data_IF_256618468484
#
_entry.id   IF_256618468484
#
_cell.length_a   1.000
_cell.length_b   1.000
_cell.length_c   1.000
_cell.angle_alpha   90.00
_cell.angle_beta   90.00
_cell.angle_gamma   90.00
#
_symmetry.space_group_name_H-M   'P 1'
#
loop_
_entity.id
_entity.type
_entity.pdbx_description
1 polymer ?
#
# COMPACT_ATOMS: atom_id res chain seq x y z
N UNK A 1 -21.50 22.14 -50.55
CA UNK A 1 -21.28 23.06 -49.37
C UNK A 1 -21.12 21.74 -48.13
N UNK A 2 -19.93 21.87 -47.05
CA UNK A 2 -19.40 21.40 -46.23
C UNK A 2 -20.15 21.14 -45.11
N UNK A 3 -19.46 19.67 -44.16
CA UNK A 3 -19.66 19.07 -43.31
C UNK A 3 -19.52 19.47 -41.81
N UNK A 4 -20.43 19.23 -40.52
CA UNK A 4 -19.51 19.36 -39.27
C UNK A 4 -20.68 20.72 -38.40
N UNK A 5 -20.73 20.06 -36.76
CA UNK A 5 -20.82 19.24 -36.24
C UNK A 5 -21.93 18.57 -35.14
N UNK A 6 -22.14 17.07 -35.33
CA UNK A 6 -22.84 16.47 -34.37
C UNK A 6 -21.50 16.25 -33.34
N UNK A 7 -21.86 16.15 -32.11
CA UNK A 7 -20.97 16.38 -31.10
C UNK A 7 -20.37 15.21 -30.56
N UNK A 8 -19.19 14.08 -30.71
CA UNK A 8 -18.84 13.01 -30.19
C UNK A 8 -19.41 12.77 -28.95
N UNK A 9 -20.45 11.69 -28.81
CA UNK A 9 -20.75 11.14 -27.51
C UNK A 9 -19.64 10.30 -27.52
N UNK A 10 -18.85 11.40 -26.48
CA UNK A 10 -17.82 10.39 -25.73
C UNK A 10 -18.66 9.39 -24.70
N UNK A 11 -18.31 8.10 -25.58
CA UNK A 11 -18.83 6.95 -24.60
C UNK A 11 -17.99 6.57 -23.48
N UNK A 12 -18.40 6.88 -22.14
CA UNK A 12 -18.21 6.74 -20.94
C UNK A 12 -18.28 5.27 -20.49
N UNK A 13 -16.61 4.47 -21.54
CA UNK A 13 -16.45 3.43 -20.89
C UNK A 13 -15.75 3.73 -19.97
N UNK A 14 -17.10 3.20 -18.64
CA UNK A 14 -17.23 2.95 -17.51
C UNK A 14 -15.82 1.38 -17.58
N UNK A 15 -15.00 1.94 -17.31
CA UNK A 15 -13.88 0.76 -16.66
C UNK A 15 -14.10 0.39 -15.94
N UNK A 16 -14.52 -1.21 -15.85
CA UNK A 16 -14.31 -2.18 -14.54
C UNK A 16 -13.46 -1.50 -13.80
N UNK A 17 -12.87 -1.04 -12.64
CA UNK A 17 -11.94 -0.66 -12.19
C UNK A 17 -11.16 -2.28 -11.72
N UNK A 18 -10.30 -1.97 -12.32
CA UNK A 18 -9.37 -3.67 -11.95
C UNK A 18 -9.38 -4.20 -10.72
N UNK A 19 -9.89 -5.46 -10.46
CA UNK A 19 -10.23 -5.74 -8.96
C UNK A 19 -8.65 -5.65 -7.80
N UNK A 20 -9.09 -5.62 -6.93
CA UNK A 20 -8.46 -5.31 -6.19
C UNK A 20 -7.20 -6.39 -5.38
N UNK A 21 -7.14 -7.46 -6.43
CA UNK A 21 -5.50 -7.98 -6.07
C UNK A 21 -4.43 -7.74 -6.28
N UNK A 22 -4.13 -6.93 -6.89
CA UNK A 22 -3.00 -6.09 -7.73
C UNK A 22 -2.82 -4.58 -6.57
N UNK A 23 -3.81 -4.76 -5.64
CA UNK A 23 -3.63 -3.21 -4.88
C UNK A 23 -2.90 -3.60 -3.67
N UNK A 24 -2.97 -4.67 -3.19
CA UNK A 24 -2.06 -5.37 -2.01
C UNK A 24 -0.33 -5.00 -2.67
N UNK A 25 0.20 -5.91 -3.28
CA UNK A 25 1.72 -6.09 -3.65
C UNK A 25 1.72 -4.81 -4.04
N UNK A 26 1.05 -4.06 -5.24
CA UNK A 26 1.31 -2.81 -5.62
C UNK A 26 1.87 -1.64 -4.42
N UNK A 27 0.93 -1.39 -3.32
CA UNK A 27 0.91 -0.76 -2.25
C UNK A 27 1.92 -0.92 -1.36
N UNK A 28 2.41 -2.63 -1.13
CA UNK A 28 3.45 -3.07 -0.56
C UNK A 28 4.87 -2.90 -1.36
N UNK A 29 5.08 -2.69 -2.68
CA UNK A 29 5.88 -2.39 -3.35
C UNK A 29 6.27 -1.02 -2.98
N UNK A 30 5.54 -0.25 -3.44
CA UNK A 30 5.49 1.15 -3.33
C UNK A 30 6.23 1.97 -1.73
N UNK A 31 5.48 1.27 -0.89
CA UNK A 31 5.81 1.54 0.73
C UNK A 31 7.55 1.02 0.46
N UNK A 32 7.82 -0.26 0.13
CA UNK A 32 9.50 -0.42 0.26
C UNK A 32 10.15 0.34 -0.27
N UNK A 33 9.35 0.99 -1.82
CA UNK A 33 10.40 2.21 -2.26
C UNK A 33 10.48 3.70 -1.77
N UNK A 34 9.70 3.45 -0.85
CA UNK A 34 9.47 4.60 0.55
C UNK A 34 10.54 4.40 1.65
N UNK A 35 10.86 3.47 1.48
CA UNK A 35 11.80 3.42 2.80
C UNK A 35 12.72 4.29 3.03
N UNK A 36 12.56 4.33 4.61
CA UNK A 36 13.44 6.02 5.19
C UNK A 36 15.07 5.41 4.98
N UNK A 37 15.20 4.41 4.93
CA UNK A 37 16.66 4.37 4.96
C UNK A 37 16.83 2.83 4.14
N UNK A 38 18.60 2.30 3.61
CA UNK A 38 18.88 1.80 3.39
C UNK A 38 20.08 0.34 4.15
N UNK A 39 20.49 -0.53 4.10
CA UNK A 39 19.57 -1.75 3.82
C UNK A 39 18.04 -1.92 4.83
N UNK A 40 17.01 -2.46 3.74
CA UNK A 40 15.73 -2.82 3.99
C UNK A 40 15.86 -4.39 4.05
N UNK A 41 15.68 -4.82 5.38
CA UNK A 41 15.65 -6.44 5.65
C UNK A 41 13.84 -7.17 5.39
N UNK A 42 13.56 -8.05 4.26
CA UNK A 42 12.29 -8.83 4.32
C UNK A 42 12.17 -9.47 5.46
N UNK A 43 11.18 -9.36 6.35
CA UNK A 43 10.91 -10.69 7.31
C UNK A 43 9.68 -11.41 6.85
N UNK A 44 9.73 -12.43 7.60
CA UNK A 44 8.33 -13.19 7.31
C UNK A 44 7.37 -12.16 8.22
N UNK A 45 5.89 -12.27 7.68
CA UNK A 45 5.08 -11.59 8.68
C UNK A 45 4.96 -12.27 9.68
N UNK A 46 5.14 -11.45 10.82
CA UNK A 46 5.65 -11.10 12.23
C UNK A 46 4.42 -10.17 12.62
N UNK A 47 3.00 -11.17 13.76
CA UNK A 47 2.01 -10.06 14.86
C UNK A 47 2.77 -9.10 15.37
N UNK A 48 2.70 -8.14 14.96
CA UNK A 48 3.27 -6.81 15.87
C UNK A 48 2.12 -5.76 16.45
N UNK A 49 2.42 -4.72 17.76
CA UNK A 49 1.70 -4.13 17.61
C UNK A 49 2.08 -2.60 17.72
N UNK A 50 1.51 -1.99 17.06
CA UNK A 50 2.18 -0.03 16.54
C UNK A 50 1.08 0.63 17.40
N UNK A 51 1.69 1.22 18.67
CA UNK A 51 0.71 1.80 19.66
C UNK A 51 -0.38 0.94 20.19
N UNK A 52 -1.65 1.02 19.83
CA UNK A 52 -2.63 0.51 20.14
C UNK A 52 -3.38 -0.39 19.14
N UNK A 53 -2.59 -0.95 18.11
CA UNK A 53 -3.38 -1.40 17.02
C UNK A 53 -2.23 -2.17 16.48
N UNK A 54 -3.21 -3.93 16.16
CA UNK A 54 -2.64 -5.19 15.48
C UNK A 54 -2.03 -4.75 14.51
N UNK A 55 -0.83 -5.37 13.64
CA UNK A 55 -0.22 -5.28 11.96
C UNK A 55 0.58 -6.40 12.30
N UNK A 56 1.11 -6.64 11.42
CA UNK A 56 2.13 -7.39 11.22
C UNK A 56 3.32 -6.90 10.08
N UNK A 57 4.49 -7.26 10.81
CA UNK A 57 5.88 -6.71 10.22
C UNK A 57 6.18 -7.34 9.59
N UNK A 58 6.83 -7.05 8.23
CA UNK A 58 7.30 -7.69 6.98
C UNK A 58 8.38 -7.13 6.51
N UNK A 59 9.10 -6.12 6.79
CA UNK A 59 10.32 -5.88 6.66
C UNK A 59 10.90 -4.78 7.57
N UNK A 60 12.14 -4.35 7.80
CA UNK A 60 12.76 -3.47 8.68
C UNK A 60 14.22 -2.86 8.55
N UNK A 61 14.01 -1.66 8.65
CA UNK A 61 15.62 -0.78 8.33
C UNK A 61 16.11 -0.84 9.84
N UNK A 62 17.29 -0.01 10.17
CA UNK A 62 17.48 -0.02 11.50
C UNK A 62 16.84 1.23 12.30
N UNK A 63 15.82 2.11 11.64
CA UNK A 63 15.32 3.15 12.29
C UNK A 63 13.48 2.57 12.22
N UNK A 64 13.44 1.94 11.34
CA UNK A 64 11.63 1.67 10.58
C UNK A 64 11.33 0.42 10.40
N UNK A 65 10.25 -0.13 10.73
CA UNK A 65 9.85 -1.03 10.47
C UNK A 65 8.64 -1.08 9.90
N UNK A 66 8.23 -1.92 8.45
CA UNK A 66 7.37 -1.88 7.53
C UNK A 66 6.68 -2.87 8.26
N UNK A 67 4.88 -2.24 8.17
CA UNK A 67 4.08 -2.85 8.67
C UNK A 67 2.83 -2.77 8.09
N UNK A 68 2.48 -4.07 7.67
CA UNK A 68 0.82 -4.01 6.91
C UNK A 68 -0.29 -3.89 7.78
N UNK A 69 -1.18 -3.58 7.39
CA UNK A 69 -2.73 -3.76 8.04
C UNK A 69 -3.68 -3.69 7.00
N UNK A 70 -4.53 -4.99 7.59
CA UNK A 70 -5.25 -4.99 6.45
C UNK A 70 -6.67 -4.89 7.29
N UNK A 71 -7.61 -3.89 7.32
CA UNK A 71 -8.83 -3.43 8.37
C UNK A 71 -9.90 -2.98 6.77
N UNK A 72 -11.08 -3.19 7.94
CA UNK A 72 -12.52 -2.96 6.67
C UNK A 72 -12.07 -1.52 5.89
N UNK A 73 -11.61 -0.56 6.31
CA UNK A 73 -10.80 0.36 5.08
C UNK A 73 -10.14 -0.01 4.03
N UNK A 74 -9.33 -1.38 3.79
CA UNK A 74 -8.36 -1.94 3.00
C UNK A 74 -7.15 -2.02 3.27
N UNK A 75 -6.14 -2.29 2.54
CA UNK A 75 -4.58 -2.77 3.04
C UNK A 75 -4.26 -1.82 2.53
N UNK A 76 -3.00 -1.66 3.77
CA UNK A 76 -2.42 -0.40 4.11
C UNK A 76 -0.78 -0.92 4.59
N UNK A 77 0.34 -0.23 4.16
CA UNK A 77 1.53 -0.25 4.21
C UNK A 77 2.30 0.78 4.52
N UNK A 78 2.69 1.13 6.09
CA UNK A 78 3.42 2.21 6.11
C UNK A 78 4.90 1.65 7.11
N UNK A 79 5.74 2.39 7.24
CA UNK A 79 6.86 2.42 7.90
C UNK A 79 6.97 2.96 9.49
N UNK A 80 6.80 2.47 10.43
CA UNK A 80 6.87 2.91 11.49
C UNK A 80 8.11 2.80 12.48
N UNK A 81 8.47 3.90 13.14
CA UNK A 81 9.87 4.24 13.75
C UNK A 81 9.26 3.06 14.22
N UNK A 82 11.12 2.07 14.74
CA UNK A 82 11.29 0.79 15.31
C UNK A 82 11.16 0.88 16.95
N UNK A 83 10.82 1.96 17.39
CA UNK A 83 10.78 2.63 19.00
C UNK A 83 9.05 2.28 19.59
N UNK A 84 8.42 2.50 18.15
CA UNK A 84 6.94 2.64 18.14
C UNK A 84 6.21 1.01 18.35
N UNK A 85 6.99 0.38 17.62
CA UNK A 85 6.79 -1.43 17.36
C UNK A 85 7.13 -2.23 18.52
N UNK A 86 6.25 -2.80 19.50
CA UNK A 86 5.88 -3.67 19.77
C UNK A 86 5.92 -5.47 19.77
N UNK A 87 6.92 -6.45 19.84
CA UNK A 87 6.48 -7.30 19.57
C UNK A 87 5.64 -7.95 20.25
N UNK A 88 4.30 -8.93 20.16
CA UNK A 88 3.51 -9.54 20.89
C UNK A 88 4.20 -11.09 21.25
#
# INVERSE_FOLDING_TARGET
>A
MPLSPEPAEKSAVLSPLPQASGTRDTAREDALRQAPGRPVLMLRPAPVKVRAITCHAIAYTVTHVLVERDDDAGYQASWEASWLVRRL
#
